data_IF_742608440505
#
_entry.id   IF_742608440505
#
_cell.length_a   1.000
_cell.length_b   1.000
_cell.length_c   1.000
_cell.angle_alpha   90.00
_cell.angle_beta   90.00
_cell.angle_gamma   90.00
#
_symmetry.space_group_name_H-M   'P 1'
#
loop_
_entity.id
_entity.type
_entity.pdbx_description
1 polymer ?
#
# COMPACT_ATOMS: atom_id res chain seq x y z
N UNK A 1 16.94 -4.73 -0.47
CA UNK A 1 17.49 -3.47 -0.13
C UNK A 1 18.51 -3.46 0.85
N UNK A 2 19.19 -2.55 0.71
CA UNK A 2 20.34 -2.74 1.60
C UNK A 2 20.39 -1.96 2.85
N UNK A 3 20.70 -2.92 4.13
CA UNK A 3 20.36 -1.87 5.43
C UNK A 3 21.40 -1.76 5.95
N UNK A 4 22.60 -1.88 5.87
CA UNK A 4 24.36 -1.82 6.50
C UNK A 4 24.61 0.14 5.76
N UNK A 5 24.75 0.79 6.75
CA UNK A 5 25.28 1.92 6.33
C UNK A 5 26.47 2.06 5.53
N UNK A 6 26.84 2.94 4.66
CA UNK A 6 27.65 3.17 3.56
C UNK A 6 29.03 3.60 4.59
N UNK A 7 30.54 3.77 4.03
CA UNK A 7 31.67 4.13 4.46
C UNK A 7 31.19 5.50 4.92
N UNK A 8 30.56 6.24 4.70
CA UNK A 8 30.52 7.57 4.97
C UNK A 8 29.27 7.89 5.79
N UNK A 9 28.55 7.20 6.87
CA UNK A 9 27.81 6.98 7.56
C UNK A 9 26.13 6.96 7.12
N UNK A 10 26.09 7.40 5.62
CA UNK A 10 24.96 6.98 4.90
C UNK A 10 24.30 6.06 5.09
N UNK A 11 22.67 5.73 4.71
CA UNK A 11 21.95 4.71 4.66
C UNK A 11 21.45 4.35 3.11
N UNK A 12 21.58 3.68 2.42
CA UNK A 12 20.99 3.16 1.12
C UNK A 12 19.96 2.51 1.38
N UNK A 13 18.87 3.23 2.72
CA UNK A 13 17.21 2.13 2.97
C UNK A 13 16.51 3.36 2.17
N UNK A 14 15.20 3.19 1.85
CA UNK A 14 14.29 4.05 1.62
C UNK A 14 13.78 4.29 3.07
N UNK A 15 13.20 5.33 3.18
CA UNK A 15 12.80 5.92 4.64
C UNK A 15 11.31 5.25 4.55
N UNK A 16 10.76 5.37 3.38
CA UNK A 16 9.33 5.35 3.29
C UNK A 16 8.79 3.84 2.85
N UNK A 17 8.77 3.07 3.33
CA UNK A 17 8.10 1.58 3.23
C UNK A 17 7.05 0.91 3.36
N UNK A 18 6.45 0.66 1.63
CA UNK A 18 5.62 -0.08 1.32
C UNK A 18 5.25 -1.13 1.68
N UNK A 19 3.81 -1.80 2.32
CA UNK A 19 3.80 -3.20 2.54
C UNK A 19 2.45 -3.75 2.09
N UNK A 20 2.25 -4.73 1.25
CA UNK A 20 1.24 -4.83 0.16
C UNK A 20 0.55 -6.71 0.64
N UNK A 21 1.68 -7.26 1.18
CA UNK A 21 1.39 -8.81 1.47
C UNK A 21 2.54 -9.41 2.08
N UNK A 22 2.54 -10.02 3.10
CA UNK A 22 3.42 -10.81 3.38
C UNK A 22 4.66 -11.90 2.57
N UNK A 23 3.96 -12.05 1.11
CA UNK A 23 4.03 -12.48 -0.01
C UNK A 23 5.08 -11.96 0.11
N UNK A 24 5.51 -10.74 -0.13
CA UNK A 24 6.19 -9.75 -1.20
C UNK A 24 7.22 -8.98 -0.36
N UNK A 25 7.97 -10.23 0.13
CA UNK A 25 9.59 -9.97 1.31
C UNK A 25 9.18 -9.00 2.23
N UNK A 26 7.95 -8.92 3.25
CA UNK A 26 8.12 -8.04 4.02
C UNK A 26 8.55 -8.93 5.87
N UNK A 27 9.60 -8.59 5.90
CA UNK A 27 10.21 -8.70 6.82
C UNK A 27 10.75 -7.78 8.41
N UNK A 28 10.76 -8.43 9.70
CA UNK A 28 10.97 -7.30 10.50
C UNK A 28 11.87 -6.56 10.05
N UNK A 29 13.57 -6.95 9.77
CA UNK A 29 14.39 -6.17 9.21
C UNK A 29 13.94 -5.29 8.37
N UNK A 30 13.27 -5.49 6.98
CA UNK A 30 12.69 -4.44 6.57
C UNK A 30 11.69 -3.29 7.04
N UNK A 31 11.07 -4.03 8.43
CA UNK A 31 9.89 -2.68 8.69
C UNK A 31 10.71 -1.87 10.27
N UNK A 32 11.67 -2.43 10.68
CA UNK A 32 12.39 -1.80 11.97
C UNK A 32 13.49 -0.88 10.63
N UNK A 33 13.76 -0.54 9.89
CA UNK A 33 14.18 0.16 8.47
C UNK A 33 13.37 1.63 8.22
N UNK A 34 11.85 1.23 7.90
CA UNK A 34 11.44 2.44 8.22
C UNK A 34 11.08 3.35 9.59
N UNK A 35 11.07 4.98 8.50
CA UNK A 35 10.35 5.99 9.05
C UNK A 35 8.63 6.00 8.91
N UNK A 36 8.20 5.82 8.21
CA UNK A 36 6.98 5.74 7.28
C UNK A 36 6.83 4.34 6.74
N UNK A 37 5.68 3.52 7.32
CA UNK A 37 5.47 2.17 6.63
C UNK A 37 3.78 2.11 5.98
N UNK A 38 3.99 2.50 4.39
CA UNK A 38 2.47 2.73 3.98
C UNK A 38 1.81 1.22 3.45
N UNK A 39 0.69 0.81 4.30
CA UNK A 39 -0.42 -0.11 3.83
C UNK A 39 -0.82 0.13 2.44
N UNK A 40 -0.12 -0.87 1.33
CA UNK A 40 -1.24 -0.65 0.29
C UNK A 40 -2.41 -1.24 0.43
N UNK A 41 -3.96 -0.46 0.31
CA UNK A 41 -4.76 -1.44 0.05
C UNK A 41 -4.88 -1.61 -1.41
N UNK A 42 -4.69 -0.83 -2.33
CA UNK A 42 -5.10 -0.97 -4.13
C UNK A 42 -3.88 0.09 -5.03
N UNK A 43 -4.05 -0.18 -5.92
CA UNK A 43 -3.53 1.12 -6.65
C UNK A 43 -4.61 2.13 -7.93
N UNK A 44 -4.21 2.71 -8.01
CA UNK A 44 -4.91 4.03 -8.53
C UNK A 44 -5.39 3.39 -9.91
N UNK A 45 -4.48 2.79 -10.75
CA UNK A 45 -3.91 2.63 -11.95
C UNK A 45 -5.73 1.50 -12.76
N UNK A 46 -5.97 0.82 -11.63
CA UNK A 46 -6.79 -0.70 -11.42
C UNK A 46 -7.86 -0.71 -10.13
N UNK A 47 -8.57 0.22 -10.07
CA UNK A 47 -9.36 0.29 -8.47
C UNK A 47 -10.05 -1.27 -8.46
N UNK A 48 -10.20 -1.93 -7.56
CA UNK A 48 -10.69 -3.44 -7.21
C UNK A 48 -10.02 -4.30 -7.79
N UNK A 49 -9.44 -3.88 -9.12
CA UNK A 49 -8.46 -5.21 -9.53
C UNK A 49 -7.06 -5.67 -8.51
N UNK A 50 -6.82 -7.24 -8.42
CA UNK A 50 -5.66 -7.69 -7.63
C UNK A 50 -4.66 -7.60 -8.13
N UNK A 51 -3.63 -7.60 -7.82
CA UNK A 51 -1.78 -7.73 -8.57
C UNK A 51 -1.79 -8.64 -9.24
N UNK A 52 -0.82 -8.62 -10.87
CA UNK A 52 -0.80 -9.94 -11.71
C UNK A 52 0.56 -8.88 -12.01
N UNK A 53 1.66 -10.01 -12.17
CA UNK A 53 2.66 -10.00 -12.60
C UNK A 53 3.30 -11.40 -13.44
N UNK A 54 3.38 -10.56 -14.92
CA UNK A 54 3.22 -11.29 -15.65
C UNK A 54 5.09 -12.22 -15.58
N UNK A 55 4.59 -13.57 -16.16
CA UNK A 55 6.04 -14.70 -15.96
C UNK A 55 7.28 -14.00 -16.52
N UNK A 56 7.50 -13.32 -17.45
CA UNK A 56 8.68 -12.78 -18.53
C UNK A 56 9.09 -11.64 -17.02
N UNK A 57 8.80 -11.36 -16.22
CA UNK A 57 8.94 -10.07 -14.90
C UNK A 57 9.41 -10.53 -14.28
N UNK A 58 8.98 -12.52 -13.97
CA UNK A 58 9.33 -13.45 -12.50
C UNK A 58 11.01 -13.63 -12.71
N UNK A 59 12.16 -13.13 -12.27
CA UNK A 59 13.42 -13.52 -12.32
C UNK A 59 13.61 -14.62 -11.04
N UNK A 60 14.48 -15.05 -11.30
CA UNK A 60 15.07 -16.17 -10.19
C UNK A 60 15.02 -15.23 -9.07
N UNK A 61 15.36 -13.97 -8.85
CA UNK A 61 15.20 -13.25 -7.34
C UNK A 61 13.87 -13.05 -6.62
N UNK A 62 13.29 -12.18 -7.94
CA UNK A 62 11.51 -12.07 -7.42
C UNK A 62 10.97 -13.43 -7.18
N UNK A 63 11.46 -14.75 -7.75
CA UNK A 63 10.43 -16.13 -7.41
C UNK A 63 11.28 -16.27 -6.04
N UNK A 64 12.03 -16.70 -6.13
CA UNK A 64 12.77 -16.34 -4.36
C UNK A 64 11.93 -15.68 -3.65
N UNK A 65 11.76 -14.55 -3.30
CA UNK A 65 10.66 -13.65 -2.62
C UNK A 65 9.86 -13.84 -2.75
N UNK A 66 8.95 -14.28 -3.34
CA UNK A 66 7.98 -14.79 -3.91
C UNK A 66 7.43 -16.23 -3.36
N UNK A 67 8.38 -17.17 -3.45
CA UNK A 67 8.38 -18.38 -2.89
C UNK A 67 7.55 -19.27 -4.26
N UNK A 68 7.62 -18.94 -5.37
CA UNK A 68 7.53 -19.19 -6.28
C UNK A 68 8.42 -19.72 -7.48
N UNK A 69 8.05 -19.92 -9.27
CA UNK A 69 9.11 -20.23 -9.94
C UNK A 69 9.45 -19.52 -10.82
N UNK A 70 10.67 -19.00 -10.88
CA UNK A 70 10.96 -18.03 -12.53
C UNK A 70 9.84 -18.25 -13.67
N UNK A 71 9.77 -17.14 -13.95
CA UNK A 71 9.11 -17.44 -15.47
C UNK A 71 7.99 -17.55 -15.45
N UNK A 72 7.07 -18.13 -14.30
CA UNK A 72 5.71 -18.33 -14.31
C UNK A 72 4.91 -16.64 -13.90
N UNK A 73 4.09 -16.38 -13.91
CA UNK A 73 3.07 -15.30 -13.86
C UNK A 73 2.74 -15.38 -12.19
N UNK A 74 2.30 -14.39 -11.27
CA UNK A 74 1.63 -14.37 -10.38
C UNK A 74 0.55 -13.49 -10.07
N UNK A 75 -0.47 -14.03 -9.86
CA UNK A 75 -1.94 -13.21 -9.04
C UNK A 75 -1.58 -12.91 -7.33
N UNK A 76 -2.63 -11.98 -7.57
CA UNK A 76 -2.95 -11.63 -6.17
C UNK A 76 -4.05 -11.20 -5.93
N UNK A 77 -5.22 -11.91 -5.39
CA UNK A 77 -6.01 -11.47 -5.31
C UNK A 77 -6.52 -9.55 -4.61
N UNK A 78 -7.51 -9.44 -4.47
CA UNK A 78 -8.11 -8.41 -4.13
C UNK A 78 -9.25 -8.66 -2.61
N UNK A 79 -9.17 -8.07 -1.54
CA UNK A 79 -7.85 -6.89 -1.39
C UNK A 79 -6.96 -7.82 -0.82
N UNK A 80 -5.63 -7.78 -0.90
CA UNK A 80 -4.10 -7.94 -0.61
C UNK A 80 -4.27 -8.26 0.79
N UNK A 81 -3.49 -9.18 1.16
CA UNK A 81 -3.78 -9.36 2.88
C UNK A 81 -4.99 -9.49 3.64
N UNK A 82 -5.98 -10.44 3.13
CA UNK A 82 -6.66 -10.86 4.06
C UNK A 82 -7.74 -9.54 4.70
N UNK A 83 -7.49 -8.47 4.47
CA UNK A 83 -8.19 -7.31 5.25
C UNK A 83 -9.47 -7.23 4.46
N UNK A 84 -10.33 -7.63 5.35
CA UNK A 84 -11.78 -7.27 4.99
C UNK A 84 -12.56 -6.45 5.84
N UNK A 85 -12.22 -6.27 6.87
CA UNK A 85 -12.95 -5.00 7.71
C UNK A 85 -11.87 -3.97 8.28
N UNK A 86 -12.23 -2.92 8.91
CA UNK A 86 -12.17 -1.93 9.31
C UNK A 86 -11.12 -2.17 10.56
N UNK A 87 -11.72 -3.36 11.03
CA UNK A 87 -10.91 -4.15 12.48
C UNK A 87 -9.80 -4.82 12.10
N UNK A 88 -9.82 -5.51 10.97
CA UNK A 88 -8.61 -6.35 10.28
C UNK A 88 -7.75 -5.15 9.74
N UNK A 89 -7.41 -3.80 9.31
CA UNK A 89 -7.25 -2.94 9.40
C UNK A 89 -6.19 -2.31 11.03
N UNK A 90 -7.24 -1.75 11.92
CA UNK A 90 -6.85 -1.73 12.60
C UNK A 90 -5.79 -2.58 13.74
N UNK A 91 -5.93 -3.94 13.65
CA UNK A 91 -4.91 -5.06 13.88
C UNK A 91 -3.95 -4.46 13.43
N UNK A 92 -3.82 -4.68 11.87
CA UNK A 92 -2.12 -4.84 11.45
C UNK A 92 -1.70 -3.45 11.81
N UNK A 93 -2.60 -2.17 11.86
CA UNK A 93 -1.69 -0.94 12.09
C UNK A 93 -1.08 -0.91 13.41
N UNK A 94 -2.29 -2.06 14.39
CA UNK A 94 -1.57 -2.05 15.75
C UNK A 94 -0.46 -3.12 15.78
N UNK A 95 -0.03 -4.08 15.03
CA UNK A 95 0.98 -5.02 14.75
C UNK A 95 2.39 -3.97 14.22
N UNK A 96 2.10 -3.41 13.40
CA UNK A 96 3.31 -2.86 12.59
C UNK A 96 3.50 -1.69 13.11
N UNK A 97 2.70 -1.09 14.42
CA UNK A 97 3.19 -0.23 15.62
C UNK A 97 4.02 -1.13 16.39
N UNK A 98 3.48 -2.02 16.59
CA UNK A 98 4.30 -2.94 17.82
C UNK A 98 5.80 -3.57 17.25
N UNK A 99 5.80 -3.85 16.06
CA UNK A 99 6.83 -4.19 15.20
C UNK A 99 8.49 -2.77 15.13
N UNK A 100 7.73 -2.05 15.09
CA UNK A 100 8.26 -0.06 15.15
C UNK A 100 7.76 0.82 15.47
N UNK A 101 7.85 1.15 16.96
CA UNK A 101 7.01 2.01 17.09
C UNK A 101 7.12 3.92 16.98
N UNK A 102 8.67 3.99 16.11
CA UNK A 102 8.45 5.28 15.92
C UNK A 102 8.52 5.62 14.42
N UNK A 103 7.63 4.28 13.63
CA UNK A 103 7.19 4.64 12.57
C UNK A 103 5.83 5.58 12.26
N UNK A 104 5.77 6.34 11.36
CA UNK A 104 4.01 6.71 11.06
C UNK A 104 3.83 5.74 10.34
N UNK A 105 2.18 5.11 10.70
CA UNK A 105 1.59 4.30 9.48
C UNK A 105 0.43 4.94 8.84
N UNK A 106 1.00 5.19 7.58
CA UNK A 106 0.38 5.62 6.18
C UNK A 106 -0.83 4.50 5.69
N UNK A 107 -2.43 4.85 5.50
CA UNK A 107 -3.07 3.84 4.66
C UNK A 107 -3.06 4.42 2.99
N UNK A 108 -2.76 3.43 2.36
CA UNK A 108 -3.05 4.19 0.58
C UNK A 108 -4.39 3.94 0.34
N UNK A 109 -4.73 4.26 0.00
CA UNK A 109 -6.50 4.39 -0.74
C UNK A 109 -6.48 4.70 -2.38
N UNK A 110 -7.54 4.22 -3.12
CA UNK A 110 -7.39 4.93 -4.68
C UNK A 110 -8.34 6.17 -4.34
N UNK A 111 -8.20 7.04 -5.71
CA UNK A 111 -9.59 7.84 -5.67
C UNK A 111 -10.11 7.09 -7.13
N UNK A 112 -11.67 6.59 -6.15
CA UNK A 112 -12.73 6.20 -6.34
C UNK A 112 -13.85 6.47 -5.76
N UNK A 113 -14.98 6.48 -6.74
CA UNK A 113 -16.48 6.59 -5.71
C UNK A 113 -16.69 6.06 -4.49
N UNK A 114 -16.92 6.89 -3.41
CA UNK A 114 -17.05 6.23 -1.95
C UNK A 114 -16.13 6.18 -0.94
N UNK A 115 -14.67 6.59 -1.55
CA UNK A 115 -12.83 6.73 -0.99
C UNK A 115 -13.38 7.23 0.65
N UNK A 116 -14.00 8.39 0.53
CA UNK A 116 -14.21 9.19 1.50
C UNK A 116 -15.23 8.49 2.76
N UNK A 117 -15.88 7.59 2.00
CA UNK A 117 -16.21 6.52 3.27
C UNK A 117 -15.29 5.70 3.85
N UNK A 118 -14.41 5.41 3.11
CA UNK A 118 -13.74 3.95 3.18
C UNK A 118 -12.64 4.71 3.90
N UNK A 119 -11.82 6.33 3.85
CA UNK A 119 -11.23 6.85 4.64
C UNK A 119 -11.81 7.31 5.95
N UNK A 120 -13.07 7.63 5.91
CA UNK A 120 -13.61 7.71 7.56
C UNK A 120 -13.16 6.44 8.28
N UNK A 121 -13.64 5.42 7.47
CA UNK A 121 -13.25 4.12 8.35
C UNK A 121 -11.94 3.73 8.73
N UNK A 122 -11.13 4.06 7.96
CA UNK A 122 -9.51 4.10 7.92
C UNK A 122 -8.96 4.77 9.10
N UNK A 123 -9.56 6.50 8.79
CA UNK A 123 -9.26 7.11 10.33
C UNK A 123 -9.10 7.01 11.52
N UNK A 124 -10.81 5.95 11.69
CA UNK A 124 -11.36 5.30 12.52
C UNK A 124 -10.40 4.25 13.29
N UNK A 125 -9.36 3.61 12.65
CA UNK A 125 -8.03 2.25 12.68
C UNK A 125 -7.17 2.79 13.21
N UNK A 126 -6.98 4.62 13.57
CA UNK A 126 -5.87 5.42 14.17
C UNK A 126 -4.46 5.24 13.05
N UNK A 127 -4.48 5.19 11.97
CA UNK A 127 -3.93 6.02 10.83
C UNK A 127 -3.23 6.96 11.42
N UNK A 128 -1.90 7.11 10.95
CA UNK A 128 -1.16 8.57 11.58
C UNK A 128 -1.26 9.35 9.90
N UNK A 129 -1.37 8.83 9.12
CA UNK A 129 -1.78 9.65 7.33
C UNK A 129 -2.64 8.46 6.20
N UNK A 130 -3.14 9.01 5.49
CA UNK A 130 -4.22 8.54 4.83
C UNK A 130 -3.48 9.51 3.24
N UNK A 131 -3.21 8.61 2.13
CA UNK A 131 -2.77 8.92 1.22
C UNK A 131 -3.52 8.80 -0.08
N UNK A 132 -4.03 9.26 -0.80
CA UNK A 132 -5.28 9.09 -1.92
C UNK A 132 -4.17 8.96 -3.26
N UNK A 133 -4.21 7.61 -4.01
CA UNK A 133 -4.01 7.81 -5.33
C UNK A 133 -4.73 7.56 -6.56
N UNK A 134 -4.71 8.58 -7.55
CA UNK A 134 -4.94 8.75 -8.61
C UNK A 134 -4.96 7.46 -9.70
N UNK A 135 -5.18 7.72 -10.97
CA UNK A 135 -4.93 6.60 -12.28
C UNK A 135 -3.81 6.74 -12.53
N UNK A 136 -3.28 7.93 -12.17
CA UNK A 136 -1.47 7.65 -12.81
C UNK A 136 -0.60 6.55 -11.50
N UNK A 137 -1.35 6.94 -9.99
CA UNK A 137 -0.68 5.54 -9.56
C UNK A 137 0.04 4.34 -9.74
N UNK A 138 1.04 4.39 -9.64
CA UNK A 138 2.07 3.33 -11.02
C UNK A 138 1.51 1.84 -10.78
N UNK A 139 1.15 1.20 -11.72
CA UNK A 139 1.65 -0.19 -11.67
C UNK A 139 2.39 -0.86 -12.77
N UNK A 140 3.50 -1.38 -12.61
CA UNK A 140 4.36 -2.49 -13.34
C UNK A 140 3.78 -3.84 -13.90
N UNK A 141 2.89 -3.77 -13.88
CA UNK A 141 1.58 -5.37 -14.11
C UNK A 141 0.60 -4.57 -14.65
N UNK A 142 -0.34 -3.98 -15.51
CA UNK A 142 -1.81 -3.90 -15.85
C UNK A 142 -2.04 -3.97 -17.44
N UNK A 143 -3.36 -4.71 -17.44
CA UNK A 143 -3.63 -4.69 -19.05
C UNK A 143 -4.06 -3.35 -19.36
N UNK A 144 -3.43 -3.33 -20.66
CA UNK A 144 -3.74 -1.57 -21.05
C UNK A 144 -5.20 -0.78 -20.69
N UNK A 145 -6.06 -1.87 -21.10
CA UNK A 145 -7.20 -1.30 -21.13
C UNK A 145 -7.70 -0.83 -19.63
N UNK A 146 -7.30 -1.53 -18.56
CA UNK A 146 -7.25 -0.84 -17.19
C UNK A 146 -6.57 0.54 -16.91
N UNK A 147 -5.27 0.12 -17.46
CA UNK A 147 -4.37 1.85 -17.46
C UNK A 147 -5.25 3.13 -18.48
N UNK A 148 -5.96 2.87 -20.04
CA UNK A 148 -6.38 3.96 -20.17
C UNK A 148 -7.98 3.83 -19.51
N UNK A 149 -8.77 3.29 -19.21
CA UNK A 149 -10.27 3.44 -18.70
C UNK A 149 -10.92 3.23 -17.55
N UNK A 150 -9.60 2.41 -16.37
CA UNK A 150 -9.65 2.58 -14.69
C UNK A 150 -9.31 3.55 -14.18
N UNK A 151 -10.53 4.23 -13.28
CA UNK A 151 -9.62 5.32 -12.44
C UNK A 151 -9.32 6.33 -12.49
N UNK A 152 -10.02 7.08 -11.32
CA UNK A 152 -9.97 8.36 -11.41
C UNK A 152 -8.82 9.76 -11.09
N UNK A 153 -8.90 10.95 -11.53
CA UNK A 153 -8.06 11.56 -11.49
C UNK A 153 -7.73 11.79 -9.47
N UNK A 154 -6.50 12.13 -8.46
CA UNK A 154 -6.55 11.90 -7.38
C UNK A 154 -7.44 13.37 -6.86
N UNK A 155 -7.56 14.18 -7.26
CA UNK A 155 -7.91 15.37 -7.24
C UNK A 155 -9.66 15.15 -6.62
N UNK A 156 -10.19 14.33 -7.39
CA UNK A 156 -11.64 14.14 -7.15
C UNK A 156 -11.52 13.17 -5.84
N UNK A 157 -10.91 11.95 -5.67
CA UNK A 157 -11.07 11.08 -4.31
C UNK A 157 -10.68 12.13 -3.24
N UNK A 158 -9.22 12.80 -3.07
CA UNK A 158 -8.88 13.66 -2.27
C UNK A 158 -9.97 15.17 -2.18
N UNK A 159 -10.81 15.04 -2.82
CA UNK A 159 -11.99 16.71 -2.34
C UNK A 159 -12.90 15.74 -1.25
N UNK A 160 -13.53 14.42 -2.11
CA UNK A 160 -14.57 13.75 -1.32
C UNK A 160 -13.94 13.35 -0.10
N UNK A 161 -12.70 12.84 -0.04
CA UNK A 161 -11.97 12.17 1.28
C UNK A 161 -12.46 13.67 2.37
N UNK A 162 -11.74 14.50 1.95
CA UNK A 162 -11.94 15.68 2.75
C UNK A 162 -13.01 15.98 3.49
N UNK A 163 -13.99 16.55 2.15
CA UNK A 163 -15.41 16.52 2.90
C UNK A 163 -16.00 15.53 3.78
N UNK A 164 -15.58 14.45 3.37
CA UNK A 164 -16.41 13.50 4.06
C UNK A 164 -15.87 13.48 5.80
N UNK A 165 -14.22 13.15 6.08
CA UNK A 165 -13.39 14.01 7.15
C UNK A 165 -14.16 15.12 8.00
N UNK A 166 -14.48 15.99 7.04
CA UNK A 166 -14.78 17.14 7.95
C UNK A 166 -16.28 17.22 8.35
N UNK A 167 -17.23 16.61 7.24
CA UNK A 167 -18.83 16.18 8.04
C UNK A 167 -18.97 15.39 8.83
N UNK A 168 -17.49 14.64 9.32
CA UNK A 168 -17.59 13.52 10.18
C UNK A 168 -16.81 13.66 11.43
N UNK A 169 -16.21 14.82 11.67
CA UNK A 169 -15.50 15.71 12.91
C UNK A 169 -14.41 14.90 12.72
N UNK A 170 -13.84 13.87 11.57
CA UNK A 170 -12.57 13.19 11.87
C UNK A 170 -11.25 13.71 11.15
N UNK A 171 -11.56 14.94 10.76
CA UNK A 171 -10.32 15.61 10.10
C UNK A 171 -9.06 16.00 10.91
N UNK A 172 -9.40 16.25 12.13
CA UNK A 172 -8.23 16.75 12.94
C UNK A 172 -7.85 15.67 14.28
N UNK A 173 -7.81 14.02 13.74
CA UNK A 173 -7.70 13.25 14.39
C UNK A 173 -5.91 12.88 13.98
#
# INVERSE_FOLDING_TARGET
ERFAPLENGDSMRSAIKQVASGRFGVTTEYLVNANDIQIKISQGAKPGEGGQLPGHKVDEKIAEVRHSTPGVGLISPPPHHDIYSIEDLAQLIFDLKNVNPEARISVKLVSEFGVGVVAAGVTKCKSDHITIAGYDGGTGASPLTSIKNAGTPWELGLAETHQTLVLNKLRNR
#
